data_IF_392651198878
#
_entry.id   IF_392651198878
#
_cell.length_a   1.000
_cell.length_b   1.000
_cell.length_c   1.000
_cell.angle_alpha   90.00
_cell.angle_beta   90.00
_cell.angle_gamma   90.00
#
_symmetry.space_group_name_H-M   'P 1'
#
loop_
_entity.id
_entity.type
_entity.pdbx_description
1 polymer ?
#
# COMPACT_ATOMS: atom_id res chain seq x y z
N UNK A 1 50.69 59.09 73.14
CA UNK A 1 49.41 58.09 73.14
C UNK A 1 49.06 57.72 71.95
N UNK A 2 50.19 56.61 71.23
CA UNK A 2 50.20 57.23 69.70
C UNK A 2 49.57 55.21 69.71
N UNK A 3 49.76 54.58 70.58
CA UNK A 3 49.53 53.06 70.11
C UNK A 3 48.22 52.43 70.64
N UNK A 4 47.42 53.15 70.88
CA UNK A 4 45.84 52.42 71.12
C UNK A 4 44.52 53.07 70.62
N UNK A 5 45.32 53.77 68.81
CA UNK A 5 44.19 54.27 67.62
C UNK A 5 44.76 53.47 66.51
N UNK A 6 45.18 52.53 66.54
CA UNK A 6 45.90 51.53 65.27
C UNK A 6 45.54 50.09 65.66
N UNK A 7 44.39 49.64 66.88
CA UNK A 7 43.67 48.43 66.78
C UNK A 7 42.18 48.78 66.78
N UNK A 8 41.95 49.61 66.85
CA UNK A 8 40.56 49.68 66.83
C UNK A 8 39.82 49.80 65.25
N UNK A 9 41.06 49.93 64.21
CA UNK A 9 40.62 50.05 63.02
C UNK A 9 40.55 48.81 62.29
N UNK A 10 41.48 47.50 62.61
CA UNK A 10 41.56 46.31 62.24
C UNK A 10 40.51 45.26 62.99
N UNK A 11 39.96 45.60 64.24
CA UNK A 11 38.96 45.28 64.63
C UNK A 11 37.78 45.14 64.41
N UNK A 12 37.14 46.10 63.44
CA UNK A 12 35.87 46.72 63.05
C UNK A 12 35.71 45.87 61.49
N UNK A 13 37.15 45.54 60.69
CA UNK A 13 36.35 44.85 59.43
C UNK A 13 37.15 43.24 59.26
N UNK A 14 36.86 42.67 60.16
CA UNK A 14 37.34 41.31 60.10
C UNK A 14 35.32 40.79 60.52
N UNK A 15 34.12 41.61 60.15
CA UNK A 15 33.13 41.14 60.87
C UNK A 15 31.84 41.29 59.12
N UNK A 16 32.83 42.11 58.63
CA UNK A 16 32.19 42.15 57.43
C UNK A 16 32.81 41.22 55.58
N UNK A 17 32.46 40.44 55.96
CA UNK A 17 32.85 39.55 54.39
C UNK A 17 32.91 37.93 54.82
N UNK A 18 32.03 37.37 53.91
CA UNK A 18 30.79 36.99 53.36
C UNK A 18 29.83 36.15 54.17
N UNK A 19 28.74 36.63 54.67
CA UNK A 19 27.53 35.65 54.23
C UNK A 19 26.85 35.38 52.28
N UNK A 20 27.67 34.64 52.19
CA UNK A 20 27.61 33.99 50.65
C UNK A 20 28.59 32.82 50.14
N UNK A 21 28.27 31.68 51.15
CA UNK A 21 28.08 30.22 51.24
C UNK A 21 26.78 29.93 51.44
N UNK A 22 25.56 30.23 51.19
CA UNK A 22 24.48 29.29 50.90
C UNK A 22 24.91 28.60 49.27
N UNK A 23 25.38 27.04 49.73
CA UNK A 23 25.60 26.21 48.96
C UNK A 23 24.37 26.29 48.59
N UNK A 24 23.71 26.38 47.46
CA UNK A 24 22.48 26.17 46.98
C UNK A 24 22.33 24.12 46.64
N UNK A 25 22.01 23.75 47.81
CA UNK A 25 21.61 22.37 47.17
C UNK A 25 21.08 21.70 46.66
N UNK A 26 21.02 21.99 45.34
CA UNK A 26 20.47 21.60 44.14
C UNK A 26 20.86 20.38 43.37
N UNK A 27 21.30 19.44 44.33
CA UNK A 27 21.49 17.79 44.09
C UNK A 27 20.54 17.99 43.20
N UNK A 28 20.50 17.88 41.76
CA UNK A 28 19.53 17.11 40.91
C UNK A 28 19.43 15.81 41.31
N UNK A 29 18.91 14.94 41.89
CA UNK A 29 19.24 13.54 42.14
C UNK A 29 19.14 12.67 40.53
N UNK A 30 20.74 12.07 39.96
CA UNK A 30 20.53 11.57 39.32
C UNK A 30 19.77 10.22 38.78
N UNK A 31 18.63 10.39 37.72
CA UNK A 31 17.53 9.84 37.38
C UNK A 31 18.14 8.67 36.17
N UNK A 32 18.43 7.49 36.99
CA UNK A 32 19.62 6.75 36.30
C UNK A 32 18.54 5.63 35.66
N UNK A 33 18.64 5.88 33.90
CA UNK A 33 17.38 5.46 33.44
C UNK A 33 18.11 3.85 33.11
N UNK A 34 17.39 3.01 33.62
CA UNK A 34 17.40 1.77 33.71
C UNK A 34 16.26 1.54 32.70
N UNK A 35 16.96 1.20 31.43
CA UNK A 35 16.97 0.73 30.19
C UNK A 35 17.66 1.44 28.76
N UNK A 36 17.57 0.56 27.51
CA UNK A 36 17.73 1.04 26.83
C UNK A 36 16.93 2.60 26.11
N UNK A 37 17.55 3.77 26.07
CA UNK A 37 17.16 4.96 25.62
C UNK A 37 16.42 4.67 24.30
N UNK A 38 15.25 4.97 23.80
CA UNK A 38 14.29 4.82 22.65
C UNK A 38 15.31 5.83 21.52
N UNK A 39 15.25 4.92 20.57
CA UNK A 39 16.01 5.13 19.37
C UNK A 39 15.18 6.13 18.72
N UNK A 40 15.72 7.46 18.33
CA UNK A 40 15.46 8.68 18.02
C UNK A 40 15.94 8.54 16.21
N UNK A 41 15.04 8.57 15.34
CA UNK A 41 15.53 8.81 14.09
C UNK A 41 14.45 9.43 13.31
N UNK A 42 15.37 10.53 11.89
CA UNK A 42 14.77 11.40 11.45
C UNK A 42 13.75 10.78 10.17
N UNK A 43 14.64 9.54 9.76
CA UNK A 43 14.24 8.43 8.50
C UNK A 43 14.21 7.37 8.61
N UNK A 44 13.23 6.60 8.12
CA UNK A 44 13.24 5.02 7.81
C UNK A 44 12.70 4.64 6.53
N UNK A 45 13.27 3.45 5.81
CA UNK A 45 12.76 3.07 4.89
C UNK A 45 12.19 1.35 4.44
N UNK A 46 11.78 1.58 3.36
CA UNK A 46 11.62 0.07 3.02
C UNK A 46 12.26 -0.46 1.99
N UNK A 47 13.13 -1.33 1.78
CA UNK A 47 13.25 -2.35 0.04
C UNK A 47 12.40 -3.89 0.86
N UNK A 48 12.72 -4.15 -0.57
CA UNK A 48 12.36 -5.65 -0.92
C UNK A 48 10.93 -5.94 -1.88
N UNK A 49 11.54 -7.20 -2.19
CA UNK A 49 10.06 -7.40 -3.43
C UNK A 49 8.82 -6.88 -3.27
N UNK A 50 8.26 -6.84 -2.04
CA UNK A 50 6.97 -6.62 -1.73
C UNK A 50 6.91 -4.89 -1.57
N UNK A 51 7.83 -3.93 -1.44
CA UNK A 51 7.73 -2.91 -1.41
C UNK A 51 7.61 -1.99 -2.77
N UNK A 52 7.34 -0.81 -2.83
CA UNK A 52 7.25 0.00 -4.32
C UNK A 52 8.55 0.41 -4.86
N UNK A 53 9.53 0.50 -3.62
CA UNK A 53 11.04 0.60 -4.36
C UNK A 53 11.54 -0.77 -4.56
N UNK A 54 10.89 -1.92 -4.47
CA UNK A 54 11.86 -3.30 -4.93
C UNK A 54 12.73 -3.22 -4.00
N UNK A 55 14.21 -3.82 -4.28
CA UNK A 55 15.85 -3.76 -3.51
C UNK A 55 16.43 -2.94 -3.92
N UNK A 56 15.99 -1.84 -4.61
CA UNK A 56 16.50 -0.36 -4.80
C UNK A 56 17.19 0.62 -3.22
N UNK A 57 17.98 0.26 -2.66
CA UNK A 57 18.22 0.35 -1.58
C UNK A 57 19.13 2.04 -1.96
N UNK A 58 19.45 2.47 -3.23
CA UNK A 58 19.83 3.81 -3.12
C UNK A 58 18.80 4.87 -3.70
N UNK A 59 17.42 4.57 -3.19
CA UNK A 59 16.07 5.36 -3.42
C UNK A 59 15.02 4.22 -3.08
N UNK A 60 15.14 3.99 -2.05
CA UNK A 60 14.15 3.38 -0.71
C UNK A 60 13.09 3.77 -0.49
N UNK A 61 11.97 3.09 -0.60
CA UNK A 61 10.71 3.39 -0.10
C UNK A 61 10.61 4.26 1.45
N UNK A 62 10.30 5.60 1.61
CA UNK A 62 10.53 6.33 3.02
C UNK A 62 9.27 6.26 3.10
N UNK A 63 8.98 5.69 4.87
CA UNK A 63 8.11 6.00 5.83
C UNK A 63 8.26 7.42 6.55
N UNK A 64 6.80 7.64 6.76
CA UNK A 64 6.37 8.80 6.97
C UNK A 64 6.56 8.76 8.66
N UNK A 65 7.38 9.59 9.28
CA UNK A 65 7.71 10.37 10.70
C UNK A 65 6.53 11.12 11.20
N UNK A 66 6.27 10.00 12.01
CA UNK A 66 4.80 10.85 12.97
C UNK A 66 4.98 12.57 13.41
N UNK A 67 4.59 13.32 12.92
CA UNK A 67 4.79 14.71 13.91
C UNK A 67 4.53 15.05 14.80
N UNK A 68 3.74 13.62 15.82
CA UNK A 68 3.03 14.12 16.82
C UNK A 68 4.04 13.00 17.98
N UNK A 69 4.53 12.46 17.36
CA UNK A 69 5.78 11.23 17.80
C UNK A 69 6.56 10.80 17.37
N UNK A 70 8.01 10.93 18.01
CA UNK A 70 9.08 10.70 17.24
C UNK A 70 9.15 9.71 17.11
N UNK A 71 8.83 8.44 17.88
CA UNK A 71 9.30 7.60 17.96
C UNK A 71 8.16 6.11 16.85
N UNK A 72 7.33 7.15 16.41
CA UNK A 72 6.18 6.25 15.51
C UNK A 72 6.32 6.84 13.75
N UNK A 73 6.73 5.66 13.28
CA UNK A 73 6.77 5.69 11.23
C UNK A 73 5.74 4.87 11.49
N UNK A 74 5.01 5.60 9.74
CA UNK A 74 3.69 4.87 9.11
C UNK A 74 4.31 4.89 7.56
N UNK A 75 3.68 3.95 7.10
CA UNK A 75 3.66 3.50 5.65
C UNK A 75 2.51 3.16 5.60
N UNK A 76 2.03 3.92 4.12
CA UNK A 76 0.43 3.50 3.85
C UNK A 76 0.71 3.67 2.36
N UNK A 77 0.25 2.18 2.09
CA UNK A 77 0.42 2.03 0.35
C UNK A 77 0.33 0.64 -0.01
N UNK A 78 0.48 0.25 -1.23
CA UNK A 78 0.32 -0.88 -1.60
C UNK A 78 1.67 -1.53 -1.18
N UNK A 79 1.77 -2.94 -0.72
CA UNK A 79 2.75 -4.45 -0.85
C UNK A 79 2.22 -5.02 -1.90
N UNK A 80 2.84 -5.76 -2.22
CA UNK A 80 3.29 -6.90 -2.66
C UNK A 80 3.36 -8.13 -2.85
N UNK A 81 3.14 -9.27 -2.75
CA UNK A 81 3.87 -10.16 -2.72
C UNK A 81 5.43 -10.73 -2.49
N UNK A 82 6.30 -10.48 -1.54
CA UNK A 82 7.42 -10.84 -1.22
C UNK A 82 7.71 -10.71 0.14
N UNK A 83 9.13 -10.46 -0.16
CA UNK A 83 10.14 -10.24 1.15
C UNK A 83 10.02 -8.46 1.50
N UNK A 84 10.35 -7.93 2.72
CA UNK A 84 10.78 -6.96 3.39
C UNK A 84 11.62 -6.59 4.29
N UNK A 85 12.21 -5.91 4.60
CA UNK A 85 13.17 -5.30 5.29
C UNK A 85 13.44 -3.48 5.62
N UNK A 86 14.09 -2.86 6.50
CA UNK A 86 13.94 -1.76 6.88
C UNK A 86 15.05 -1.21 7.37
N UNK A 87 15.68 -0.55 5.94
CA UNK A 87 17.04 0.35 6.52
C UNK A 87 16.69 1.63 7.02
N UNK A 88 17.84 2.08 7.72
CA UNK A 88 18.06 3.28 8.73
C UNK A 88 18.13 4.30 7.51
N UNK A 89 19.18 4.09 6.31
CA UNK A 89 19.80 4.88 5.41
C UNK A 89 19.66 4.53 4.10
N UNK A 90 20.03 5.48 3.19
CA UNK A 90 19.57 4.84 1.92
C UNK A 90 21.43 5.00 1.11
N UNK A 91 21.48 3.80 0.50
CA UNK A 91 23.09 2.91 -0.53
C UNK A 91 23.92 2.24 0.54
N UNK A 92 23.16 1.83 1.58
CA UNK A 92 24.40 0.90 2.80
C UNK A 92 23.25 -0.37 2.91
N UNK A 93 24.09 -1.29 2.52
CA UNK A 93 23.90 -2.67 2.61
C UNK A 93 24.40 -2.80 4.28
N UNK A 94 25.68 -3.14 4.43
CA UNK A 94 26.43 -3.08 5.61
C UNK A 94 25.78 -1.85 6.98
N UNK A 95 24.76 -1.21 6.50
CA UNK A 95 24.14 -0.39 7.53
C UNK A 95 23.55 -1.04 8.97
N UNK A 96 22.75 -0.19 9.37
CA UNK A 96 21.79 -0.27 10.59
C UNK A 96 20.14 -0.60 10.01
N UNK A 97 19.13 -1.84 10.09
CA UNK A 97 18.52 -1.86 9.62
C UNK A 97 17.59 -2.65 10.82
N UNK A 98 16.32 -2.30 10.67
CA UNK A 98 14.86 -2.76 11.50
C UNK A 98 14.65 -4.40 10.74
N UNK A 99 14.43 -5.17 11.48
CA UNK A 99 14.49 -6.68 10.82
C UNK A 99 13.13 -7.13 11.41
N UNK A 100 12.42 -8.34 10.84
CA UNK A 100 11.92 -9.00 11.68
C UNK A 100 12.54 -9.70 13.09
N UNK A 101 11.47 -10.29 13.88
CA UNK A 101 11.68 -10.90 14.38
C UNK A 101 12.11 -12.40 14.25
N UNK A 102 11.67 -12.75 13.83
CA UNK A 102 11.97 -13.77 13.30
C UNK A 102 11.83 -14.15 11.50
N UNK A 103 12.96 -15.11 10.65
CA UNK A 103 13.21 -15.09 9.07
C UNK A 103 11.66 -15.40 8.44
N UNK A 104 10.85 -14.87 7.97
CA UNK A 104 9.73 -15.31 7.19
C UNK A 104 8.78 -15.05 7.84
N UNK A 105 8.50 -14.07 9.04
CA UNK A 105 7.63 -13.28 10.13
C UNK A 105 6.41 -13.11 8.85
N UNK A 106 5.23 -13.44 8.50
CA UNK A 106 4.48 -13.01 7.81
C UNK A 106 3.79 -11.82 8.21
N UNK A 107 3.34 -11.37 6.87
CA UNK A 107 2.36 -10.35 6.75
C UNK A 107 1.55 -10.44 6.15
N UNK A 108 -0.29 -10.55 6.58
CA UNK A 108 -1.09 -10.73 5.69
C UNK A 108 -2.74 -9.98 6.11
N UNK A 109 -3.79 -10.80 5.29
CA UNK A 109 -4.60 -10.24 5.92
C UNK A 109 -5.35 -9.62 7.18
N UNK A 110 -5.01 -10.91 8.19
CA UNK A 110 -4.93 -10.36 9.23
C UNK A 110 -4.06 -9.73 10.20
N UNK A 111 -2.65 -8.84 9.98
CA UNK A 111 -1.97 -8.39 10.50
C UNK A 111 -0.42 -9.00 9.71
N UNK A 112 0.40 -8.57 10.92
CA UNK A 112 1.78 -9.41 11.65
C UNK A 112 1.58 -10.53 12.58
N UNK A 113 2.11 -11.35 12.12
CA UNK A 113 2.18 -12.77 12.98
C UNK A 113 3.16 -12.85 13.94
N UNK A 114 4.15 -12.13 14.04
CA UNK A 114 5.01 -11.38 15.13
C UNK A 114 5.22 -10.19 15.73
N UNK A 115 4.64 -9.64 16.31
CA UNK A 115 4.70 -7.72 16.66
C UNK A 115 6.50 -7.54 17.10
N UNK A 116 7.06 -8.22 17.20
CA UNK A 116 8.15 -7.77 17.91
C UNK A 116 8.92 -7.67 17.14
N UNK A 117 10.40 -6.48 17.29
CA UNK A 117 11.48 -5.69 15.74
C UNK A 117 12.58 -6.01 16.71
N UNK A 118 13.59 -5.39 15.52
CA UNK A 118 15.13 -6.25 16.00
C UNK A 118 15.92 -5.41 15.30
N UNK A 119 16.68 -4.27 15.80
CA UNK A 119 17.25 -3.03 15.45
C UNK A 119 19.00 -3.25 15.69
N UNK A 120 19.56 -3.54 14.44
CA UNK A 120 21.35 -3.49 14.55
C UNK A 120 21.51 -3.59 13.47
N UNK A 121 22.82 -3.31 13.74
CA UNK A 121 23.91 -3.47 12.25
C UNK A 121 23.29 -4.68 11.38
N UNK A 122 23.66 -5.02 10.34
CA UNK A 122 23.56 -6.35 9.28
C UNK A 122 24.97 -6.81 9.78
N UNK A 123 24.80 -8.07 10.08
CA UNK A 123 25.59 -9.01 10.57
C UNK A 123 25.52 -10.51 10.10
N UNK A 124 24.60 -10.26 8.81
CA UNK A 124 24.79 -11.82 8.07
C UNK A 124 23.00 -12.74 8.17
N UNK A 125 22.60 -12.47 9.59
CA UNK A 125 21.84 -12.59 10.10
C UNK A 125 20.19 -11.81 9.23
N UNK A 126 19.71 -12.19 8.42
CA UNK A 126 18.96 -11.32 7.24
C UNK A 126 17.65 -11.87 7.51
N UNK A 127 17.04 -11.40 9.00
CA UNK A 127 15.54 -11.43 8.99
C UNK A 127 14.31 -10.78 8.38
N UNK A 128 13.84 -11.19 7.19
CA UNK A 128 13.19 -10.36 6.74
C UNK A 128 11.35 -10.93 6.88
N UNK A 129 10.51 -9.65 7.20
CA UNK A 129 9.11 -10.22 6.83
C UNK A 129 8.74 -10.73 5.57
N UNK A 130 8.02 -11.75 5.30
CA UNK A 130 7.59 -12.14 4.72
C UNK A 130 5.92 -11.36 4.22
N UNK A 131 5.50 -10.72 3.00
CA UNK A 131 4.19 -10.43 2.65
C UNK A 131 3.34 -11.54 1.39
N UNK A 132 2.60 -12.57 2.59
CA UNK A 132 1.76 -13.38 1.81
C UNK A 132 0.81 -13.00 0.86
N UNK A 133 0.05 -11.80 0.83
CA UNK A 133 -1.08 -10.96 0.52
C UNK A 133 -0.85 -9.62 -0.06
N UNK A 134 -0.87 -9.71 -1.37
CA UNK A 134 -0.79 -8.31 -1.86
C UNK A 134 -2.43 -7.26 -2.04
N UNK A 135 -1.96 -6.28 -1.49
CA UNK A 135 -2.75 -5.57 -1.18
C UNK A 135 -2.74 -3.68 -0.72
N UNK A 136 -3.86 -2.68 -0.24
CA UNK A 136 -3.43 -1.81 0.43
C UNK A 136 -3.23 -1.99 2.11
N UNK A 137 -1.63 -1.84 2.68
CA UNK A 137 -1.47 -1.88 4.21
C UNK A 137 -1.19 -0.77 4.98
N UNK A 138 -1.52 -0.27 5.95
CA UNK A 138 -0.90 0.15 6.79
C UNK A 138 0.30 -0.12 7.74
N UNK A 139 1.38 0.16 7.53
CA UNK A 139 2.53 0.04 8.32
C UNK A 139 2.92 0.68 9.44
N UNK A 140 2.98 0.43 10.78
CA UNK A 140 3.40 1.29 11.48
C UNK A 140 4.34 0.61 12.48
N UNK A 141 5.58 1.57 12.89
CA UNK A 141 7.03 1.11 13.43
C UNK A 141 6.61 1.73 14.74
N UNK A 142 6.91 1.29 15.87
CA UNK A 142 6.83 2.37 17.13
C UNK A 142 8.21 1.89 17.94
N UNK A 143 9.31 2.72 17.41
CA UNK A 143 10.79 2.89 18.60
C UNK A 143 10.84 2.84 19.75
N UNK A 144 9.43 2.98 20.31
CA UNK A 144 9.44 2.90 22.10
C UNK A 144 9.92 1.62 22.59
N UNK A 145 8.97 0.85 21.96
CA UNK A 145 8.55 -0.48 22.56
C UNK A 145 9.02 -1.31 21.80
N UNK A 146 9.69 -1.27 20.44
CA UNK A 146 10.51 -1.91 19.23
C UNK A 146 9.10 -3.18 19.25
N UNK A 147 7.55 -2.88 18.50
CA UNK A 147 7.21 -3.12 17.82
C UNK A 147 6.71 -2.39 16.34
N UNK A 148 6.04 -3.63 15.49
CA UNK A 148 5.72 -3.56 14.27
C UNK A 148 4.20 -3.72 14.51
N UNK A 149 2.50 -2.72 14.02
CA UNK A 149 1.92 -3.09 13.62
C UNK A 149 1.31 -2.97 12.13
N UNK A 150 0.79 -3.84 12.12
CA UNK A 150 0.11 -3.91 10.24
C UNK A 150 -1.38 -4.22 10.23
N UNK A 151 -1.80 -3.33 9.46
CA UNK A 151 -3.43 -3.26 9.09
C UNK A 151 -3.47 -3.41 7.49
N UNK A 152 -4.21 -4.25 7.37
CA UNK A 152 -4.84 -4.72 6.09
C UNK A 152 -5.91 -4.17 5.64
N UNK A 153 -6.07 -3.18 4.18
CA UNK A 153 -6.67 -1.86 3.66
C UNK A 153 -7.86 -2.77 3.05
N UNK A 154 -7.61 -3.61 2.08
CA UNK A 154 -8.24 -4.21 1.18
C UNK A 154 -6.98 -4.34 0.07
N UNK A 155 -7.65 -4.89 -0.92
CA UNK A 155 -7.27 -4.92 -2.02
C UNK A 155 -6.94 -3.63 -2.78
N UNK A 156 -6.19 -3.63 -3.57
CA UNK A 156 -5.33 -2.05 -3.96
C UNK A 156 -6.53 -2.13 -5.18
N UNK A 157 -6.88 -0.63 -5.29
CA UNK A 157 -7.97 -0.37 -5.56
C UNK A 157 -7.88 -0.39 -7.26
N UNK A 158 -8.90 -0.93 -8.09
CA UNK A 158 -9.12 -0.95 -9.88
C UNK A 158 -9.10 0.76 -10.29
N UNK A 159 -8.52 1.00 -11.39
CA UNK A 159 -9.16 2.24 -11.68
C UNK A 159 -9.76 2.24 -12.73
N UNK A 160 -10.82 3.09 -12.57
CA UNK A 160 -12.16 2.98 -13.19
C UNK A 160 -11.71 3.25 -14.60
N UNK A 161 -12.69 2.28 -15.80
CA UNK A 161 -12.81 2.20 -17.31
C UNK A 161 -13.55 3.51 -17.38
N UNK A 162 -12.98 4.97 -17.78
CA UNK A 162 -14.38 6.16 -18.66
C UNK A 162 -14.59 5.70 -19.75
N UNK A 163 -15.90 5.45 -19.74
CA UNK A 163 -16.89 5.42 -21.15
C UNK A 163 -18.18 5.78 -21.43
N UNK A 164 -18.50 6.23 -21.88
CA UNK A 164 -20.26 6.91 -22.66
C UNK A 164 -21.09 5.52 -23.42
N UNK A 165 -20.13 5.03 -23.89
CA UNK A 165 -20.81 3.51 -25.13
C UNK A 165 -19.70 2.44 -24.24
N UNK A 166 -21.08 1.33 -24.60
CA UNK A 166 -20.25 -0.22 -24.47
C UNK A 166 -21.15 -1.02 -25.29
N UNK A 167 -20.32 -1.99 -26.26
CA UNK A 167 -20.57 -2.66 -27.00
C UNK A 167 -19.86 -3.84 -27.10
N UNK A 168 -19.69 -4.84 -27.96
CA UNK A 168 -19.63 -6.30 -27.40
C UNK A 168 -19.88 -6.55 -28.86
N UNK A 169 -18.52 -7.26 -29.88
CA UNK A 169 -18.19 -8.25 -30.52
C UNK A 169 -17.83 -9.45 -30.50
N UNK A 170 -17.71 -10.69 -31.46
CA UNK A 170 -17.26 -11.84 -30.82
C UNK A 170 -18.29 -12.69 -31.69
N UNK A 171 -17.73 -13.73 -31.88
CA UNK A 171 -19.04 -15.01 -32.63
C UNK A 171 -19.68 -15.78 -30.85
N UNK A 172 -20.02 -14.91 -30.03
CA UNK A 172 -21.46 -15.24 -29.13
C UNK A 172 -21.95 -14.07 -28.91
N UNK A 173 -21.46 -13.15 -29.78
CA UNK A 173 -22.40 -11.31 -29.84
C UNK A 173 -23.17 -11.69 -30.93
N UNK A 174 -24.80 -11.45 -30.74
CA UNK A 174 -25.40 -11.36 -32.15
C UNK A 174 -25.15 -10.18 -33.39
N UNK A 175 -24.41 -9.57 -33.10
CA UNK A 175 -23.64 -8.87 -34.40
C UNK A 175 -22.49 -9.49 -34.66
N UNK A 176 -22.01 -10.62 -34.84
CA UNK A 176 -20.64 -11.08 -34.92
C UNK A 176 -19.73 -10.19 -35.11
N UNK A 177 -18.53 -11.17 -35.33
CA UNK A 177 -16.80 -10.22 -35.69
C UNK A 177 -17.77 -8.98 -36.61
N UNK A 178 -17.53 -7.65 -36.16
CA UNK A 178 -17.48 -6.75 -37.38
C UNK A 178 -16.50 -5.57 -37.20
N UNK A 179 -15.93 -4.91 -37.91
CA UNK A 179 -15.50 -3.61 -38.18
C UNK A 179 -16.28 -2.31 -38.29
N UNK A 180 -17.45 -2.46 -38.36
CA UNK A 180 -18.24 -1.48 -38.60
C UNK A 180 -18.67 -0.98 -37.32
N UNK A 181 -18.62 0.01 -36.67
CA UNK A 181 -19.22 0.39 -35.17
C UNK A 181 -20.66 0.87 -35.06
N UNK A 182 -21.33 0.71 -36.50
CA UNK A 182 -23.06 0.70 -36.73
C UNK A 182 -23.65 -0.99 -36.32
N UNK A 183 -22.91 -1.34 -36.67
CA UNK A 183 -23.09 -3.29 -36.50
C UNK A 183 -22.85 -3.70 -35.28
N UNK A 184 -22.44 -3.00 -34.05
CA UNK A 184 -21.96 -3.43 -32.89
C UNK A 184 -22.84 -3.81 -31.85
N UNK A 185 -23.56 -4.80 -31.41
CA UNK A 185 -24.18 -4.81 -30.35
C UNK A 185 -23.80 -4.19 -29.02
N UNK A 186 -24.89 -2.97 -28.80
CA UNK A 186 -24.73 -1.89 -27.75
C UNK A 186 -25.17 -2.77 -26.55
N UNK A 187 -25.17 -2.13 -25.33
CA UNK A 187 -25.10 -2.76 -23.50
C UNK A 187 -26.07 -1.07 -23.85
N UNK A 188 -27.20 -0.77 -22.69
CA UNK A 188 -27.75 -0.02 -22.45
C UNK A 188 -26.75 0.84 -20.76
N UNK A 189 -26.78 1.64 -21.20
CA UNK A 189 -26.13 2.09 -19.79
C UNK A 189 -26.92 2.66 -18.87
N UNK A 190 -26.95 1.76 -17.71
CA UNK A 190 -27.58 1.56 -16.42
C UNK A 190 -27.35 2.34 -15.15
N UNK A 191 -26.34 2.89 -15.57
CA UNK A 191 -25.95 3.71 -13.99
C UNK A 191 -24.46 4.52 -14.33
N UNK A 192 -24.16 5.91 -13.53
CA UNK A 192 -23.51 6.35 -13.97
C UNK A 192 -22.43 6.62 -12.61
N UNK A 193 -22.61 6.21 -11.74
CA UNK A 193 -21.82 5.51 -10.12
C UNK A 193 -22.60 4.48 -8.93
N UNK A 194 -22.11 3.55 -9.52
CA UNK A 194 -21.09 3.15 -10.19
C UNK A 194 -21.40 3.16 -11.92
N UNK A 195 -20.56 3.24 -12.65
CA UNK A 195 -20.45 3.30 -14.08
C UNK A 195 -20.93 1.98 -14.97
N UNK A 196 -22.50 1.31 -14.82
CA UNK A 196 -23.05 0.49 -15.40
C UNK A 196 -23.45 0.20 -16.57
N UNK A 197 -22.98 -0.48 -17.52
CA UNK A 197 -23.63 -0.56 -18.77
C UNK A 197 -24.57 -2.64 -18.86
N UNK A 198 -26.13 -2.37 -18.94
CA UNK A 198 -26.66 -3.94 -19.02
C UNK A 198 -26.72 -4.70 -20.56
N UNK A 199 -26.86 -5.65 -20.88
CA UNK A 199 -27.41 -6.27 -21.56
C UNK A 199 -28.04 -7.27 -21.52
N UNK A 200 -28.71 -7.60 -22.42
CA UNK A 200 -30.40 -8.23 -21.86
C UNK A 200 -31.13 -8.63 -23.77
N UNK A 201 -30.16 -10.41 -23.74
CA UNK A 201 -30.35 -10.70 -25.11
C UNK A 201 -29.86 -12.21 -25.21
N UNK A 202 -29.71 -12.88 -25.76
CA UNK A 202 -29.59 -14.10 -26.63
C UNK A 202 -27.92 -12.96 -26.82
N UNK A 203 -26.36 -14.68 -25.96
CA UNK A 203 -25.59 -14.87 -26.61
C UNK A 203 -25.45 -16.46 -27.15
N UNK A 204 -25.16 -16.50 -28.00
CA UNK A 204 -24.15 -17.78 -28.27
C UNK A 204 -23.18 -18.29 -27.71
N UNK A 205 -22.73 -19.40 -27.55
CA UNK A 205 -21.31 -19.78 -27.49
C UNK A 205 -20.15 -19.69 -28.21
N UNK A 206 -19.40 -19.15 -27.69
CA UNK A 206 -17.82 -18.59 -28.71
C UNK A 206 -17.27 -17.16 -27.84
N UNK A 207 -16.69 -16.60 -28.61
CA UNK A 207 -15.62 -15.42 -28.03
C UNK A 207 -16.65 -14.15 -27.87
N UNK A 208 -15.97 -13.39 -26.75
CA UNK A 208 -16.39 -11.93 -26.77
C UNK A 208 -15.78 -10.89 -26.49
N UNK A 209 -15.30 -9.71 -27.17
CA UNK A 209 -14.59 -8.57 -26.65
C UNK A 209 -15.63 -7.46 -26.52
N UNK A 210 -15.27 -5.80 -26.15
CA UNK A 210 -15.97 -5.13 -26.05
C UNK A 210 -15.54 -4.30 -26.34
N UNK A 211 -16.37 -3.57 -27.12
CA UNK A 211 -16.41 -1.93 -27.70
C UNK A 211 -16.56 -0.76 -26.64
N UNK A 212 -15.42 0.01 -26.18
CA UNK A 212 -15.77 0.58 -25.70
C UNK A 212 -15.65 2.57 -26.53
N UNK A 213 -15.62 3.56 -25.47
CA UNK A 213 -15.43 5.26 -26.44
C UNK A 213 -13.87 5.11 -26.52
N UNK A 214 -13.05 4.11 -26.01
CA UNK A 214 -11.61 4.14 -26.80
C UNK A 214 -11.58 3.44 -28.05
N UNK A 215 -12.15 3.05 -27.99
CA UNK A 215 -12.37 1.51 -29.61
C UNK A 215 -12.24 2.27 -30.95
N UNK A 216 -11.06 1.89 -31.50
CA UNK A 216 -11.62 2.20 -32.94
C UNK A 216 -11.81 0.87 -33.78
N UNK A 217 -13.25 0.31 -33.88
CA UNK A 217 -13.55 -0.70 -34.63
C UNK A 217 -13.53 -0.95 -35.89
N UNK A 218 -13.02 -0.02 -36.55
CA UNK A 218 -12.28 0.09 -38.20
C UNK A 218 -11.12 -0.69 -38.54
N UNK A 219 -11.34 -1.99 -39.42
CA UNK A 219 -9.78 -3.03 -39.65
C UNK A 219 -9.19 -2.99 -38.27
N UNK A 220 -10.33 -3.54 -37.01
CA UNK A 220 -10.08 -4.09 -35.79
C UNK A 220 -8.78 -3.28 -35.13
N UNK A 221 -8.85 -1.95 -35.22
CA UNK A 221 -7.85 -1.17 -34.56
C UNK A 221 -7.66 -1.23 -33.44
N UNK A 222 -8.73 -1.14 -32.64
CA UNK A 222 -8.77 -1.27 -31.18
C UNK A 222 -8.42 0.33 -31.00
N UNK A 223 -7.91 0.51 -28.90
CA UNK A 223 -7.72 -0.91 -28.57
C UNK A 223 -9.44 -1.31 -27.74
N UNK A 224 -9.16 -2.58 -27.88
CA UNK A 224 -10.67 -3.10 -26.81
C UNK A 224 -10.39 -3.23 -25.23
N UNK A 225 -11.72 -3.54 -24.71
CA UNK A 225 -12.03 -3.97 -23.63
C UNK A 225 -11.86 -5.29 -23.78
N UNK A 226 -10.66 -6.45 -22.95
CA UNK A 226 -10.31 -7.64 -23.18
C UNK A 226 -10.44 -8.36 -21.59
N UNK A 227 -10.86 -10.02 -21.78
CA UNK A 227 -10.61 -10.72 -20.31
C UNK A 227 -8.95 -10.43 -19.78
N UNK A 228 -9.44 -10.55 -18.51
CA UNK A 228 -7.86 -10.16 -17.87
C UNK A 228 -7.07 -11.60 -18.22
N UNK A 229 -7.54 -12.45 -18.62
CA UNK A 229 -5.86 -13.98 -18.81
C UNK A 229 -6.66 -13.91 -19.97
N UNK A 230 -6.06 -15.27 -20.50
CA UNK A 230 -6.43 -16.37 -21.84
C UNK A 230 -7.42 -17.45 -21.25
N UNK A 231 -8.60 -17.95 -21.92
CA UNK A 231 -8.96 -18.76 -21.71
C UNK A 231 -10.53 -18.39 -20.13
N UNK A 232 -10.69 -17.26 -20.31
CA UNK A 232 -11.52 -16.77 -19.17
C UNK A 232 -13.32 -17.18 -19.45
N UNK A 233 -13.75 -18.08 -18.73
CA UNK A 233 -15.26 -18.20 -19.72
C UNK A 233 -16.60 -17.77 -18.74
N UNK A 234 -17.30 -17.18 -19.43
CA UNK A 234 -18.69 -16.75 -18.89
C UNK A 234 -19.57 -17.79 -19.32
N UNK A 235 -20.66 -18.47 -18.51
CA UNK A 235 -21.83 -18.80 -18.27
C UNK A 235 -22.90 -18.06 -17.41
N UNK A 236 -23.96 -18.79 -17.30
CA UNK A 236 -24.85 -18.54 -16.47
C UNK A 236 -24.55 -18.21 -14.96
N UNK A 237 -23.42 -18.48 -14.29
CA UNK A 237 -22.88 -18.66 -13.01
C UNK A 237 -21.61 -17.41 -13.26
N UNK A 238 -21.53 -16.37 -13.76
CA UNK A 238 -20.73 -15.81 -14.18
C UNK A 238 -19.85 -16.13 -14.72
N UNK A 239 -18.53 -15.12 -14.56
CA UNK A 239 -17.36 -15.43 -15.26
C UNK A 239 -16.56 -16.24 -14.57
N UNK A 240 -15.36 -16.92 -14.95
CA UNK A 240 -14.70 -17.47 -14.33
C UNK A 240 -13.33 -16.76 -13.32
N UNK A 241 -13.20 -15.11 -14.15
CA UNK A 241 -12.36 -14.67 -13.64
C UNK A 241 -12.53 -13.05 -13.94
N UNK A 242 -12.76 -12.54 -12.23
CA UNK A 242 -13.18 -10.97 -12.66
C UNK A 242 -12.30 -10.02 -13.28
N UNK A 243 -12.86 -9.17 -13.87
CA UNK A 243 -11.37 -8.04 -14.75
C UNK A 243 -12.00 -7.59 -15.86
N UNK A 244 -11.01 -6.49 -16.50
CA UNK A 244 -11.21 -6.24 -17.60
C UNK A 244 -9.98 -5.50 -18.19
N UNK A 245 -9.32 -5.71 -19.18
CA UNK A 245 -7.98 -4.91 -19.54
C UNK A 245 -8.37 -4.47 -21.10
N UNK A 246 -7.75 -2.66 -20.67
CA UNK A 246 -7.73 -2.19 -22.18
C UNK A 246 -6.80 -2.27 -22.83
N UNK A 247 -6.49 -3.43 -24.23
CA UNK A 247 -5.39 -3.78 -24.74
C UNK A 247 -5.04 -5.30 -24.63
N UNK A 248 -3.67 -5.01 -24.95
CA UNK A 248 -2.71 -6.13 -24.53
C UNK A 248 -3.06 -7.42 -25.51
N UNK A 249 -2.80 -8.39 -24.67
CA UNK A 249 -2.96 -9.50 -25.01
C UNK A 249 -3.94 -10.09 -25.67
N UNK A 250 -4.35 -10.56 -26.86
CA UNK A 250 -5.75 -10.64 -27.19
C UNK A 250 -6.61 -11.59 -26.40
N UNK A 251 -6.86 -11.43 -25.26
CA UNK A 251 -7.90 -12.37 -24.56
C UNK A 251 -9.32 -12.29 -24.93
N UNK A 252 -10.04 -13.08 -24.78
CA UNK A 252 -11.78 -13.13 -25.24
C UNK A 252 -12.33 -13.68 -24.13
N UNK A 253 -13.67 -12.93 -23.30
CA UNK A 253 -14.49 -13.87 -22.49
C UNK A 253 -14.81 -15.33 -23.51
N UNK A 254 -15.17 -16.49 -22.88
CA UNK A 254 -15.12 -17.98 -23.88
C UNK A 254 -16.71 -17.98 -23.38
N UNK A 255 -17.93 -17.32 -24.01
CA UNK A 255 -18.95 -17.98 -23.67
C UNK A 255 -19.45 -19.42 -23.86
N UNK A 256 -19.57 -20.34 -22.96
CA UNK A 256 -19.65 -21.61 -22.93
C UNK A 256 -20.95 -22.23 -22.74
N UNK A 257 -22.23 -21.28 -22.90
CA UNK A 257 -23.12 -22.04 -22.84
C UNK A 257 -24.31 -20.87 -23.33
N UNK A 258 -24.41 -21.37 -24.29
CA UNK A 258 -25.80 -20.08 -25.43
C UNK A 258 -27.13 -20.34 -24.19
N UNK A 259 -27.90 -18.80 -24.70
CA UNK A 259 -28.78 -18.80 -23.99
C UNK A 259 -29.06 -17.03 -23.89
N UNK A 260 -30.21 -16.73 -23.10
CA UNK A 260 -30.73 -15.26 -23.00
C UNK A 260 -30.28 -15.13 -21.92
N UNK A 261 -29.29 -14.18 -21.39
CA UNK A 261 -28.82 -13.26 -20.58
C UNK A 261 -29.30 -11.74 -20.19
N UNK A 262 -29.12 -11.64 -19.02
CA UNK A 262 -28.45 -10.83 -18.59
C UNK A 262 -27.96 -10.47 -17.66
N UNK A 263 -26.85 -9.72 -18.60
CA UNK A 263 -25.22 -9.35 -18.04
C UNK A 263 -25.17 -7.46 -18.23
N UNK A 264 -24.69 -7.77 -16.71
CA UNK A 264 -24.41 -6.07 -16.12
C UNK A 264 -22.49 -5.72 -16.00
N UNK A 265 -22.09 -5.24 -16.83
CA UNK A 265 -20.37 -4.77 -16.79
C UNK A 265 -20.10 -3.24 -16.00
N UNK A 266 -19.59 -3.50 -14.80
CA UNK A 266 -19.36 -2.16 -13.61
C UNK A 266 -18.05 -2.47 -14.53
N UNK A 267 -17.84 -1.10 -14.71
CA UNK A 267 -16.47 0.08 -15.45
C UNK A 267 -15.71 0.69 -14.77
N UNK A 268 -16.78 0.69 -13.23
CA UNK A 268 -15.99 1.43 -11.97
C UNK A 268 -14.79 0.20 -11.21
N UNK A 269 -15.61 -0.89 -11.11
CA UNK A 269 -15.48 -1.69 -10.47
C UNK A 269 -14.41 -2.95 -11.58
N UNK A 270 -14.00 -3.25 -12.90
CA UNK A 270 -14.23 -3.47 -13.88
C UNK A 270 -14.49 -5.45 -13.65
N UNK A 271 -15.80 -5.24 -13.01
CA UNK A 271 -16.62 -6.49 -12.62
C UNK A 271 -17.85 -6.92 -13.25
N UNK A 272 -18.33 -8.47 -13.59
CA UNK A 272 -19.01 -8.62 -14.33
C UNK A 272 -19.54 -9.92 -13.54
N UNK A 273 -20.99 -9.11 -14.01
CA UNK A 273 -22.44 -10.29 -13.38
C UNK A 273 -23.15 -10.54 -14.43
N UNK A 274 -23.61 -11.95 -14.51
CA UNK A 274 -24.90 -11.88 -14.64
C UNK A 274 -25.99 -12.28 -13.54
N UNK A 275 -26.78 -11.16 -13.88
CA UNK A 275 -28.12 -11.32 -13.11
C UNK A 275 -29.44 -12.16 -13.56
N UNK A 276 -29.43 -12.77 -14.53
CA UNK A 276 -30.24 -13.90 -14.60
C UNK A 276 -30.09 -14.17 -16.31
N UNK A 277 -30.48 -15.49 -16.30
CA UNK A 277 -29.44 -16.91 -17.06
C UNK A 277 -31.30 -18.15 -17.85
N UNK A 278 -31.38 -17.94 -19.21
CA UNK A 278 -32.19 -18.61 -19.85
C UNK A 278 -32.19 -19.17 -20.71
N UNK A 279 -31.64 -20.69 -20.64
CA UNK A 279 -30.96 -21.45 -21.72
C UNK A 279 -32.05 -21.10 -22.90
#
# INVERSE_FOLDING_TARGET
MKKLFQYAAYALLALVAPTALQSCNDDKDIVVIEGELPLKLNHLYMVGDATPAGWNIGAPTEMTLSPNDKFIFTYEGKLKVGEMKLPLTKGDWGGTFIFAPESGTEINENGVAKDGIEVRKENGNDAKWKVTKAGMYKVLINLRNYKIQVTYNGPEPVTPIVSTKLGMIGSAAPCGWTDNESNVTMFTKTSDTPLQYTYTGHLNTGELKLVYSGTTVVGYAGPYLQAPDAGVTLNHTGVSKQGMEIGGADNKWNVTEAGTYKVVFDLTKREIKVESFQP
#
